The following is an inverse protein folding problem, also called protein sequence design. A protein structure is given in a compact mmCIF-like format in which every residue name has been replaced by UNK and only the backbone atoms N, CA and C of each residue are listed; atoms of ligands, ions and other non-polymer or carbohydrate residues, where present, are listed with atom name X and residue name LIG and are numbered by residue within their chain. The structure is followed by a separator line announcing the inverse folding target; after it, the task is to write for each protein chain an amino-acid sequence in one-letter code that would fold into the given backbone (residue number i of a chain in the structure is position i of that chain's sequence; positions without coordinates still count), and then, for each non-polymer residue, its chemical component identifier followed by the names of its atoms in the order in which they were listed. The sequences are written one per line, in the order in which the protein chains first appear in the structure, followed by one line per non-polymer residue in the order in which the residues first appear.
data_IF_219514319342
#
_entry.id   IF_219514319342
#
_cell.length_a   1.000
_cell.length_b   1.000
_cell.length_c   1.000
_cell.angle_alpha   90.00
_cell.angle_beta   90.00
_cell.angle_gamma   90.00
#
_symmetry.space_group_name_H-M   'P 1'
#
loop_
_entity.id
_entity.type
_entity.pdbx_description
1 polymer ?
#
# COMPACT_ATOMS: atom_id res chain seq x y z
N UNK A 1 14.24 -9.97 4.67
CA UNK A 1 13.45 -9.13 5.02
C UNK A 1 12.56 -9.08 5.35
N UNK A 2 11.53 -9.95 5.72
CA UNK A 2 10.40 -9.95 6.19
C UNK A 2 10.67 -9.86 7.38
N UNK A 3 12.00 -9.78 8.76
CA UNK A 3 12.00 -9.61 9.63
C UNK A 3 12.76 -7.87 9.76
N UNK A 4 13.61 -7.55 8.94
CA UNK A 4 13.16 -5.97 9.12
C UNK A 4 12.04 -5.07 8.50
N UNK A 5 10.85 -6.07 7.96
CA UNK A 5 9.71 -4.76 7.75
C UNK A 5 8.80 -5.10 9.68
N UNK A 6 9.23 -6.50 9.88
CA UNK A 6 8.18 -6.40 10.97
C UNK A 6 8.88 -5.47 12.42
N UNK A 7 10.09 -5.30 12.20
CA UNK A 7 11.44 -4.61 12.88
C UNK A 7 10.43 -2.71 12.51
N UNK A 8 10.85 -2.66 11.46
CA UNK A 8 10.06 -0.89 11.25
C UNK A 8 8.28 -0.95 11.56
N UNK A 9 7.74 -2.05 11.30
CA UNK A 9 6.79 -1.85 12.41
C UNK A 9 6.30 -1.84 13.98
N UNK A 10 7.39 -2.59 14.47
CA UNK A 10 7.73 -2.74 16.59
C UNK A 10 7.90 -0.89 16.27
N UNK A 11 8.72 -0.49 15.65
CA UNK A 11 9.87 0.96 16.18
C UNK A 11 8.51 1.78 15.82
N UNK A 12 7.66 1.97 14.96
CA UNK A 12 6.91 2.94 14.73
C UNK A 12 5.58 2.67 15.76
N UNK A 13 5.41 1.05 16.30
CA UNK A 13 4.24 0.96 17.77
C UNK A 13 4.92 1.81 18.59
N UNK A 14 6.57 1.88 19.29
CA UNK A 14 7.35 3.02 20.21
C UNK A 14 7.33 4.29 20.28
N UNK A 15 6.74 4.75 18.75
CA UNK A 15 6.45 5.84 19.02
C UNK A 15 7.51 7.15 18.27
N UNK A 16 7.66 8.53 18.14
CA UNK A 16 8.41 9.10 16.42
C UNK A 16 9.92 8.95 17.36
N UNK A 17 10.24 8.92 18.60
CA UNK A 17 11.82 8.73 18.97
C UNK A 17 12.25 7.93 18.14
N UNK A 18 11.87 6.71 17.95
CA UNK A 18 12.22 5.29 17.87
C UNK A 18 12.15 5.01 16.00
N UNK A 19 11.81 6.42 15.59
CA UNK A 19 11.64 6.21 14.20
C UNK A 19 13.12 6.42 13.42
N UNK A 20 13.36 5.40 12.43
CA UNK A 20 14.90 4.98 11.49
C UNK A 20 15.49 6.41 10.53
N UNK A 21 16.42 6.65 11.29
CA UNK A 21 16.80 8.12 10.13
C UNK A 21 16.09 7.57 8.62
N UNK A 22 15.73 8.79 7.81
CA UNK A 22 15.82 8.48 6.42
C UNK A 22 16.83 7.36 5.77
N UNK A 23 17.85 8.00 5.64
CA UNK A 23 19.00 7.13 5.16
C UNK A 23 19.23 6.01 5.16
N UNK A 24 18.70 5.54 6.63
CA UNK A 24 18.91 4.22 7.63
C UNK A 24 18.09 2.86 6.71
N UNK A 25 16.57 3.83 6.91
CA UNK A 25 15.23 3.40 6.09
C UNK A 25 15.44 2.79 4.72
N UNK A 26 16.31 3.81 3.60
CA UNK A 26 16.41 3.96 2.32
C UNK A 26 17.30 3.01 2.20
N UNK A 27 18.53 2.33 3.14
CA UNK A 27 19.43 1.26 2.89
C UNK A 27 18.48 -0.15 3.26
N UNK A 28 18.09 0.05 4.17
CA UNK A 28 16.70 -1.26 4.49
C UNK A 28 15.87 -1.77 3.39
N UNK A 29 15.34 -0.85 2.60
CA UNK A 29 14.28 -0.84 1.43
C UNK A 29 14.85 -1.10 0.12
N UNK A 30 16.45 -1.00 0.19
CA UNK A 30 16.94 -0.48 -1.41
C UNK A 30 16.17 -0.35 -2.61
N UNK A 31 16.05 0.86 -2.69
CA UNK A 31 15.38 1.44 -3.78
C UNK A 31 16.09 0.86 -4.68
N UNK A 32 16.92 0.14 -5.61
CA UNK A 32 17.70 0.10 -6.41
C UNK A 32 16.88 0.11 -7.41
N UNK A 33 17.50 0.36 -8.58
CA UNK A 33 16.99 0.49 -10.14
C UNK A 33 16.72 -1.24 -10.47
N UNK A 34 15.27 -1.13 -10.75
CA UNK A 34 14.93 -2.25 -11.48
C UNK A 34 14.07 -3.57 -10.32
N UNK A 35 14.59 -2.98 -8.93
CA UNK A 35 14.30 -3.49 -7.94
C UNK A 35 12.34 -3.28 -7.78
N UNK A 36 11.75 -4.62 -7.85
CA UNK A 36 9.99 -4.15 -7.67
C UNK A 36 9.65 -5.34 -6.12
N UNK A 37 8.90 -3.63 -5.33
CA UNK A 37 8.41 -4.10 -4.39
C UNK A 37 7.62 -5.00 -4.61
N UNK A 38 7.23 -5.76 -3.42
CA UNK A 38 6.15 -6.72 -3.17
C UNK A 38 4.80 -5.78 -2.22
N UNK A 39 4.24 -6.84 -2.38
CA UNK A 39 2.42 -5.91 -1.29
C UNK A 39 2.60 -5.69 -0.32
N UNK A 40 3.55 -6.59 0.83
CA UNK A 40 3.73 -6.45 1.67
C UNK A 40 4.91 -5.45 1.78
N UNK A 41 6.03 -5.65 1.34
CA UNK A 41 6.87 -3.96 1.96
C UNK A 41 6.33 -2.88 1.32
N UNK A 42 5.54 -2.99 0.44
CA UNK A 42 4.63 -1.66 0.22
C UNK A 42 3.53 -0.87 1.34
N UNK A 43 2.77 -2.15 2.12
CA UNK A 43 1.64 -1.74 2.69
C UNK A 43 2.26 -1.07 3.69
N UNK A 44 3.74 -2.16 4.60
CA UNK A 44 4.41 -1.57 5.84
C UNK A 44 5.13 -0.32 5.50
N UNK A 45 5.55 -0.24 4.48
CA UNK A 45 6.61 0.99 4.50
C UNK A 45 5.36 2.00 4.09
N UNK A 46 4.43 2.14 3.61
CA UNK A 46 2.96 3.13 3.85
C UNK A 46 2.59 3.56 5.18
N UNK A 47 2.68 2.22 5.61
CA UNK A 47 2.31 2.61 7.32
C UNK A 47 3.39 3.11 7.93
N UNK A 48 4.35 2.52 7.82
CA UNK A 48 6.10 3.35 8.39
C UNK A 48 5.98 4.81 8.42
N UNK A 49 6.09 5.22 6.75
CA UNK A 49 6.37 6.52 7.04
C UNK A 49 5.20 7.20 6.66
N UNK A 50 3.93 7.31 6.62
CA UNK A 50 2.54 8.02 6.85
C UNK A 50 2.63 9.19 5.82
N UNK A 51 2.25 10.33 6.68
CA UNK A 51 2.67 12.02 6.06
C UNK A 51 3.83 12.48 6.59
N UNK A 52 4.67 11.68 7.32
CA UNK A 52 5.78 12.05 7.75
C UNK A 52 7.00 12.89 7.00
N UNK A 53 7.14 14.08 6.98
CA UNK A 53 7.43 14.70 6.01
C UNK A 53 9.70 14.70 6.41
N UNK A 54 10.13 14.17 6.83
CA UNK A 54 11.14 13.65 7.01
C UNK A 54 11.53 12.59 5.73
N UNK A 55 10.09 11.85 5.27
CA UNK A 55 10.15 10.30 4.41
C UNK A 55 9.60 10.94 3.20
N UNK A 56 9.02 12.61 2.72
CA UNK A 56 8.49 12.48 1.46
C UNK A 56 9.03 11.82 0.13
N UNK A 57 10.63 12.05 0.15
CA UNK A 57 11.45 11.28 -0.56
C UNK A 57 10.95 9.94 -0.57
N UNK A 58 10.83 8.92 0.39
CA UNK A 58 10.35 7.76 0.19
C UNK A 58 9.26 7.39 -0.29
N UNK A 59 8.15 8.20 0.27
CA UNK A 59 6.70 8.13 0.13
C UNK A 59 6.85 8.12 -1.86
N UNK A 60 7.75 8.96 -2.58
CA UNK A 60 7.34 9.21 -3.89
C UNK A 60 7.86 8.38 -4.47
N UNK A 61 8.85 7.71 -3.82
CA UNK A 61 9.64 6.33 -4.41
C UNK A 61 8.34 5.14 -3.97
N UNK A 62 7.36 4.95 -2.91
CA UNK A 62 6.68 4.00 -3.02
C UNK A 62 5.43 4.19 -3.78
N UNK A 63 4.92 5.51 -4.00
CA UNK A 63 4.21 5.79 -4.93
C UNK A 63 4.49 5.57 -6.82
N UNK A 64 5.75 5.33 -6.71
CA UNK A 64 6.09 5.23 -7.83
C UNK A 64 5.94 3.57 -8.33
N UNK A 65 6.16 3.22 -7.48
CA UNK A 65 6.15 1.59 -7.26
C UNK A 65 4.86 1.38 -7.16
N UNK A 66 3.99 1.43 -6.41
CA UNK A 66 2.53 1.34 -6.55
C UNK A 66 1.83 1.68 -8.39
N UNK A 67 2.25 2.51 -8.87
CA UNK A 67 1.86 3.06 -10.25
C UNK A 67 2.48 2.13 -11.13
N UNK A 68 3.74 1.45 -11.07
CA UNK A 68 4.57 0.91 -11.83
C UNK A 68 3.81 -1.08 -12.08
N UNK A 69 3.33 -1.14 -10.60
CA UNK A 69 2.28 -2.44 -10.21
C UNK A 69 0.91 -2.27 -10.76
N UNK A 70 0.55 -1.30 -10.59
CA UNK A 70 -1.19 -1.01 -10.65
C UNK A 70 -1.49 -0.46 -12.71
N UNK A 71 -0.45 0.08 -12.73
CA UNK A 71 -0.75 0.95 -14.32
C UNK A 71 -1.42 -0.33 -15.43
N UNK A 72 -0.92 -1.21 -15.43
CA UNK A 72 -1.42 -2.59 -16.67
C UNK A 72 -2.10 -3.68 -15.44
N UNK A 73 -3.68 -3.08 -15.24
CA UNK A 73 -4.78 -4.28 -14.49
C UNK A 73 -5.04 -5.19 -15.54
N UNK A 74 -4.47 -5.19 -16.35
CA UNK A 74 -5.05 -6.94 -17.42
C UNK A 74 -5.17 -8.00 -17.19
N UNK A 75 -4.00 -8.53 -16.11
CA UNK A 75 -4.17 -9.77 -15.31
C UNK A 75 -4.58 -9.43 -13.63
N UNK A 76 -5.92 -8.77 -13.55
CA UNK A 76 -6.02 -8.36 -12.08
C UNK A 76 -6.91 -9.30 -11.28
N UNK A 77 -7.50 -10.03 -12.48
CA UNK A 77 -8.37 -11.26 -11.75
C UNK A 77 -7.53 -12.77 -11.77
N UNK A 78 -6.08 -12.67 -12.33
CA UNK A 78 -4.99 -13.69 -12.39
C UNK A 78 -4.19 -13.99 -10.98
N UNK A 79 -3.69 -12.22 -10.86
CA UNK A 79 -3.04 -11.91 -9.83
C UNK A 79 -3.40 -11.13 -8.55
N UNK A 80 -3.15 -12.47 -7.14
CA UNK A 80 -3.57 -12.03 -6.09
C UNK A 80 -2.93 -11.12 -5.17
N UNK A 81 -1.83 -11.08 -5.34
CA UNK A 81 -1.24 -9.97 -5.21
C UNK A 81 -0.94 -8.59 -5.71
N UNK A 82 -1.72 -8.54 -7.24
CA UNK A 82 -2.01 -7.53 -7.53
C UNK A 82 -3.43 -6.72 -6.64
N UNK A 83 -4.25 -7.39 -7.16
CA UNK A 83 -5.17 -7.26 -6.37
C UNK A 83 -5.49 -6.97 -4.97
N UNK A 84 -4.91 -7.72 -3.83
CA UNK A 84 -4.82 -7.06 -2.70
C UNK A 84 -3.75 -5.67 -2.44
N UNK A 85 -2.79 -5.44 -2.99
CA UNK A 85 -2.22 -4.35 -3.31
C UNK A 85 -3.33 -3.07 -3.63
N UNK A 86 -3.95 -3.40 -4.29
CA UNK A 86 -4.73 -2.16 -5.04
C UNK A 86 -5.83 -2.00 -4.60
N UNK A 87 -6.34 -2.93 -3.36
CA UNK A 87 -7.95 -3.25 -2.67
C UNK A 87 -7.17 -2.11 -1.20
N UNK A 88 -5.95 -2.37 -0.78
CA UNK A 88 -5.50 -1.61 0.43
C UNK A 88 -4.90 -0.26 0.24
N UNK A 89 -4.40 -0.38 -1.41
CA UNK A 89 -4.31 1.49 -1.97
C UNK A 89 -5.12 2.23 -2.27
N UNK A 90 -6.68 1.32 -2.44
CA UNK A 90 -7.91 2.45 -2.07
C UNK A 90 -8.18 2.87 -0.61
N UNK A 91 -7.98 2.02 -0.01
CA UNK A 91 -7.96 2.45 1.49
C UNK A 91 -7.16 3.19 2.17
N UNK A 92 -6.31 3.12 1.71
CA UNK A 92 -5.15 3.63 2.43
C UNK A 92 -5.14 5.06 2.79
N UNK A 93 -4.81 5.80 4.15
CA UNK A 93 -4.87 7.53 4.45
C UNK A 93 -3.97 7.79 3.54
N UNK A 94 -2.60 7.79 3.24
CA UNK A 94 -1.80 8.44 2.88
C UNK A 94 -1.28 8.16 1.75
N UNK A 95 -2.24 7.76 0.73
CA UNK A 95 -2.27 7.97 -0.87
C UNK A 95 -3.49 8.82 -0.94
N UNK A 96 -2.90 9.77 -2.24
CA UNK A 96 -3.59 10.76 -2.77
C UNK A 96 -4.89 10.90 -3.45
N UNK A 97 -5.88 10.77 -3.36
CA UNK A 97 -7.37 10.29 -3.53
C UNK A 97 -7.10 10.72 -5.20
N UNK A 98 -6.77 11.46 -5.57
CA UNK A 98 -6.32 11.60 -6.90
C UNK A 98 -5.67 10.45 -7.72
N UNK A 99 -4.61 9.68 -7.57
CA UNK A 99 -4.06 8.60 -7.24
C UNK A 99 -5.05 7.01 -7.30
N UNK A 100 -6.23 7.32 -5.96
CA UNK A 100 -6.97 6.47 -6.08
C UNK A 100 -8.12 6.36 -6.93
N UNK A 101 -8.54 7.63 -7.32
CA UNK A 101 -9.21 7.85 -8.49
C UNK A 101 -8.88 7.57 -9.97
N UNK A 102 -7.48 7.70 -10.18
CA UNK A 102 -7.12 7.15 -11.61
C UNK A 102 -6.73 5.92 -11.71
N UNK A 103 -6.85 5.06 -10.85
CA UNK A 103 -6.83 3.29 -10.16
C UNK A 103 -8.41 3.06 -10.03
N UNK A 104 -9.20 3.44 -9.44
CA UNK A 104 -10.71 3.26 -9.59
C UNK A 104 -11.37 2.93 -11.34
N UNK A 105 -10.91 4.15 -12.07
CA UNK A 105 -11.45 4.54 -12.66
C UNK A 105 -10.84 3.12 -14.35
N UNK A 106 -9.33 2.92 -13.91
CA UNK A 106 -8.35 1.85 -14.82
C UNK A 106 -9.56 0.40 -14.44
N UNK A 107 -9.44 -0.12 -13.02
CA UNK A 107 -10.53 -0.71 -12.90
C UNK A 107 -11.59 -1.05 -12.84
N UNK A 108 -12.34 0.14 -12.96
CA UNK A 108 -13.61 0.06 -13.74
C UNK A 108 -13.66 -0.14 -15.17
N UNK A 109 -12.84 0.21 -15.96
CA UNK A 109 -12.69 -0.27 -18.03
C UNK A 109 -12.32 -1.86 -17.81
N UNK A 110 -11.58 -2.00 -16.79
CA UNK A 110 -10.86 -3.21 -17.06
C UNK A 110 -11.85 -4.39 -16.82
N UNK A 111 -12.91 -4.03 -15.74
CA UNK A 111 -14.51 -4.68 -15.57
C UNK A 111 -15.27 -4.89 -16.50
N UNK A 112 -15.56 -3.53 -16.93
CA UNK A 112 -17.19 -3.37 -17.40
C UNK A 112 -16.54 -2.98 -19.20
N UNK A 113 -15.01 -3.20 -19.56
CA UNK A 113 -15.34 -3.09 -20.68
C UNK A 113 -15.76 -1.40 -21.52
N UNK A 114 -15.56 -0.82 -20.80
CA UNK A 114 -15.61 0.63 -20.75
C UNK A 114 -15.55 2.08 -20.06
N UNK A 115 -15.70 3.07 -20.38
CA UNK A 115 -15.09 4.57 -19.69
C UNK A 115 -16.63 4.49 -18.57
N UNK A 116 -16.15 4.83 -17.41
CA UNK A 116 -17.22 5.09 -16.80
C UNK A 116 -17.34 6.40 -16.42
N UNK A 117 -18.66 7.02 -16.09
CA UNK A 117 -18.95 8.37 -16.17
C UNK A 117 -18.09 9.30 -15.19
N UNK A 118 -18.22 10.48 -14.29
CA UNK A 118 -17.15 10.80 -13.85
C UNK A 118 -18.23 10.49 -12.03
N UNK A 119 -19.56 10.37 -12.12
CA UNK A 119 -20.24 10.06 -11.54
C UNK A 119 -19.91 8.82 -10.74
N UNK A 120 -20.39 7.78 -11.80
CA UNK A 120 -20.11 5.88 -11.95
C UNK A 120 -18.26 5.82 -11.27
N UNK A 121 -17.16 6.60 -11.61
CA UNK A 121 -16.20 7.03 -10.71
C UNK A 121 -15.97 7.24 -9.50
N UNK A 122 -16.36 8.14 -9.63
CA UNK A 122 -16.88 8.85 -7.74
C UNK A 122 -17.48 7.45 -6.92
N UNK A 123 -18.39 6.96 -7.34
CA UNK A 123 -19.12 6.57 -6.34
C UNK A 123 -18.31 4.87 -6.55
N UNK A 124 -17.81 4.17 -7.55
CA UNK A 124 -17.33 2.99 -7.56
C UNK A 124 -15.78 3.35 -6.47
N UNK A 125 -15.17 4.44 -6.43
CA UNK A 125 -13.63 4.95 -5.40
C UNK A 125 -14.52 5.03 -4.12
N UNK A 126 -15.67 5.41 -3.84
CA UNK A 126 -16.33 5.79 -2.54
C UNK A 126 -16.50 4.18 -2.33
N UNK A 127 -17.12 2.91 -2.56
CA UNK A 127 -17.55 1.88 -2.38
C UNK A 127 -15.92 1.14 -1.92
N UNK A 128 -15.04 1.19 -3.02
CA UNK A 128 -13.79 0.44 -2.42
C UNK A 128 -13.02 0.78 -1.34
N UNK A 129 -13.52 2.13 -1.41
CA UNK A 129 -12.34 2.94 -0.10
C UNK A 129 -13.61 2.88 1.35
N UNK A 130 -14.89 2.50 1.05
CA UNK A 130 -15.80 2.04 2.52
C UNK A 130 -15.23 1.45 3.66
N UNK A 131 -14.52 0.40 3.67
CA UNK A 131 -14.24 -0.54 4.43
C UNK A 131 -12.73 -1.30 4.26
N UNK A 132 -11.68 -1.07 5.48
CA UNK A 132 -10.42 -1.96 4.81
C UNK A 132 -10.89 -3.26 4.56
N UNK A 133 -9.90 -3.17 3.77
CA UNK A 133 -9.68 -5.14 3.06
C UNK A 133 -9.15 -5.54 3.88
N UNK A 134 -7.85 -5.73 3.53
CA UNK A 134 -6.57 -6.78 4.46
C UNK A 134 -5.73 -6.09 5.33
N UNK A 135 -5.93 -4.62 4.93
CA UNK A 135 -4.83 -3.91 6.44
C UNK A 135 -5.59 -2.52 6.85
N UNK A 136 -5.96 -2.75 8.33
CA UNK A 136 -6.42 -1.69 8.74
C UNK A 136 -5.23 -0.67 8.85
N UNK A 137 -5.88 0.63 8.33
CA UNK A 137 -4.34 1.88 8.85
C UNK A 137 -4.77 2.30 10.03
N UNK A 138 -5.51 1.76 10.69
CA UNK A 138 -5.35 2.42 12.28
C UNK A 138 -4.18 1.66 13.59
N UNK A 139 -3.58 2.36 13.78
CA UNK A 139 -2.24 1.73 14.39
C UNK A 139 -2.27 0.70 15.45
N UNK A 140 -3.28 0.12 16.42
CA UNK A 140 -3.97 -0.46 16.96
C UNK A 140 -4.36 -1.80 16.00
N UNK A 141 -4.56 -1.85 15.01
CA UNK A 141 -5.59 -2.95 14.29
C UNK A 141 -4.39 -3.38 13.05
N UNK A 142 -3.49 -2.53 12.98
CA UNK A 142 -2.47 -2.85 12.07
C UNK A 142 -1.26 -3.96 12.45
N UNK A 143 -1.08 -3.52 13.65
CA UNK A 143 -0.37 -4.90 14.10
C UNK A 143 -0.90 -6.24 14.53
N UNK A 144 -2.46 -6.32 14.96
CA UNK A 144 -3.11 -7.41 14.69
C UNK A 144 -3.68 -8.16 13.53
N UNK A 145 -3.22 -7.27 12.45
CA UNK A 145 -3.48 -7.78 10.96
C UNK A 145 -2.18 -8.71 10.75
N UNK A 146 -1.21 -8.32 11.52
CA UNK A 146 0.00 -8.81 11.30
C UNK A 146 0.43 -10.00 11.69
N UNK A 147 0.06 -9.97 12.97
CA UNK A 147 -0.14 -11.41 14.11
C UNK A 147 -0.66 -12.35 13.28
N UNK A 148 -1.89 -12.04 12.88
CA UNK A 148 -2.83 -13.27 12.47
C UNK A 148 -2.14 -13.44 11.02
N UNK A 149 -1.22 -12.83 10.39
CA UNK A 149 -0.27 -13.39 9.11
C UNK A 149 0.75 -14.47 9.50
N UNK A 150 1.24 -14.08 10.63
CA UNK A 150 1.94 -14.69 11.20
C UNK A 150 2.01 -15.96 11.70
N UNK A 151 0.98 -16.20 12.63
CA UNK A 151 -0.06 -17.44 12.99
C UNK A 151 -0.55 -18.62 12.03
N UNK A 152 -0.58 -18.16 10.95
CA UNK A 152 -0.95 -18.72 9.68
C UNK A 152 0.22 -19.80 9.20
N UNK A 153 1.56 -18.92 9.12
CA UNK A 153 2.58 -19.70 8.87
C UNK A 153 2.99 -20.79 9.65
N UNK A 154 2.37 -21.09 10.89
CA UNK A 154 2.66 -21.95 11.45
C UNK A 154 1.96 -23.53 11.52
N UNK A 155 1.40 -23.19 10.65
CA UNK A 155 0.83 -24.58 10.34
C UNK A 155 0.54 -24.99 9.37
#
# INVERSE_FOLDING_TARGET
MLEALNLLVVLKGLGGNYLLPRDTLQRIVNFSAGRQLSYFEIVVLLYYVESIPSYAVIKKLLLASIKERLDDLSDIRSSAEKIYLFLDVMTCPFVEDKVKSRFAVALYKQINKKNPTPSQASDFMLRLSKYPWFVSWKDADFLSSLEKKELLKGY
#
